data_IF_290903067537
#
_entry.id   IF_290903067537
#
_cell.length_a   1.000
_cell.length_b   1.000
_cell.length_c   1.000
_cell.angle_alpha   90.00
_cell.angle_beta   90.00
_cell.angle_gamma   90.00
#
_symmetry.space_group_name_H-M   'P 1'
#
loop_
_entity.id
_entity.type
_entity.pdbx_description
1 polymer ?
#
# COMPACT_ATOMS: atom_id res chain seq x y z
N UNK A 1 24.90 -13.69 -8.80
CA UNK A 1 23.49 -12.28 -9.07
C UNK A 1 22.85 -12.83 -9.61
N UNK A 2 21.90 -12.43 -9.61
CA UNK A 2 20.07 -12.91 -10.41
C UNK A 2 20.10 -11.40 -11.26
N UNK A 3 19.08 -11.52 -12.34
CA UNK A 3 18.48 -10.45 -12.63
C UNK A 3 17.29 -10.53 -12.73
N UNK A 4 16.47 -9.68 -12.70
CA UNK A 4 15.24 -9.34 -12.62
C UNK A 4 14.82 -10.74 -13.09
N UNK A 5 15.11 -11.60 -14.08
CA UNK A 5 14.07 -12.45 -14.61
C UNK A 5 14.65 -13.69 -13.88
N UNK A 6 15.34 -13.83 -13.22
CA UNK A 6 16.12 -14.81 -12.16
C UNK A 6 17.40 -15.64 -12.32
N UNK A 7 17.33 -14.97 -13.87
CA UNK A 7 18.59 -15.58 -14.76
C UNK A 7 19.97 -14.76 -14.00
N UNK A 8 21.35 -15.76 -14.13
CA UNK A 8 22.41 -15.81 -13.76
C UNK A 8 22.81 -14.46 -14.75
N UNK A 9 23.62 -13.16 -14.13
CA UNK A 9 23.60 -12.39 -15.01
C UNK A 9 25.67 -12.88 -15.28
N UNK A 10 26.37 -12.55 -16.52
CA UNK A 10 27.32 -12.96 -17.14
C UNK A 10 28.45 -11.89 -16.68
N UNK A 11 27.72 -10.75 -16.17
CA UNK A 11 28.62 -9.61 -15.75
C UNK A 11 27.79 -8.58 -14.70
N UNK A 12 28.49 -8.02 -13.70
CA UNK A 12 28.68 -6.89 -12.53
C UNK A 12 28.63 -5.61 -13.27
N UNK A 13 27.73 -5.02 -12.69
CA UNK A 13 27.75 -3.10 -12.83
C UNK A 13 28.52 -2.55 -12.05
N UNK A 14 29.28 -1.72 -11.49
CA UNK A 14 30.17 -0.94 -11.24
C UNK A 14 29.87 -0.51 -9.84
N UNK A 15 28.01 0.16 -9.96
CA UNK A 15 27.86 0.56 -8.89
C UNK A 15 27.31 -1.48 -7.76
N UNK A 16 27.19 -2.24 -8.49
CA UNK A 16 26.65 -3.69 -7.87
C UNK A 16 28.12 -4.00 -6.97
N UNK A 17 29.22 -3.65 -7.88
CA UNK A 17 30.42 -3.91 -7.36
C UNK A 17 30.77 -3.44 -6.03
N UNK A 18 30.57 -2.07 -5.83
CA UNK A 18 30.34 -0.70 -5.14
C UNK A 18 30.03 -1.31 -3.96
N UNK A 19 28.31 -2.05 -3.84
CA UNK A 19 27.88 -2.12 -3.18
C UNK A 19 28.25 -3.89 -2.35
N UNK A 20 28.99 -4.69 -3.09
CA UNK A 20 29.30 -5.71 -2.46
C UNK A 20 31.02 -5.46 -1.63
N UNK A 21 31.56 -4.75 -2.35
CA UNK A 21 32.42 -3.96 -1.34
C UNK A 21 32.53 -3.57 -0.29
N UNK A 22 31.86 -2.52 0.03
CA UNK A 22 31.17 -1.73 0.99
C UNK A 22 30.12 -2.86 1.83
N UNK A 23 29.60 -4.23 1.59
CA UNK A 23 29.31 -5.05 1.99
C UNK A 23 30.20 -6.04 2.99
N UNK A 24 31.76 -5.88 1.98
CA UNK A 24 32.65 -6.89 2.58
C UNK A 24 33.69 -5.88 3.86
N UNK A 25 33.63 -4.55 3.24
CA UNK A 25 34.21 -4.04 4.24
C UNK A 25 33.65 -3.61 5.47
N UNK A 26 32.02 -3.61 5.32
CA UNK A 26 31.65 -2.80 6.61
C UNK A 26 31.19 -3.96 7.83
N UNK A 27 32.11 -5.62 7.20
CA UNK A 27 31.97 -6.30 8.22
C UNK A 27 30.57 -6.04 9.70
N UNK A 28 29.63 -6.01 9.05
CA UNK A 28 27.71 -5.50 9.71
C UNK A 28 28.34 -4.66 10.91
N UNK A 29 29.03 -3.52 10.82
CA UNK A 29 29.65 -2.74 12.15
C UNK A 29 28.44 -1.43 12.12
N UNK A 30 27.87 -1.27 10.71
CA UNK A 30 27.10 -0.55 10.29
C UNK A 30 25.82 -0.80 9.85
N UNK A 31 25.00 -0.22 9.79
CA UNK A 31 23.44 -0.11 9.06
C UNK A 31 23.94 0.13 7.76
N UNK A 32 23.31 -1.25 6.45
CA UNK A 32 23.55 -0.98 5.23
C UNK A 32 21.50 -0.65 4.71
N UNK A 33 21.29 0.19 4.31
CA UNK A 33 20.28 0.87 3.89
C UNK A 33 20.02 0.70 2.21
N UNK A 34 18.62 0.28 1.91
CA UNK A 34 17.86 0.69 0.33
C UNK A 34 17.35 1.29 0.32
N UNK A 35 16.74 2.54 -0.06
CA UNK A 35 15.81 3.10 -0.26
C UNK A 35 14.28 2.29 -0.67
N UNK A 36 13.34 2.20 -0.65
CA UNK A 36 12.14 1.55 -1.45
C UNK A 36 12.18 2.05 -2.82
N UNK A 37 12.58 2.99 -3.19
CA UNK A 37 12.24 3.68 -4.47
C UNK A 37 13.71 3.31 -5.50
N UNK A 38 14.55 2.51 -4.54
CA UNK A 38 15.81 1.80 -5.57
C UNK A 38 15.34 0.66 -6.12
N UNK A 39 15.12 1.00 -7.52
CA UNK A 39 14.93 -0.31 -8.79
C UNK A 39 15.27 -1.47 -8.36
N UNK A 40 14.73 -2.81 -8.59
CA UNK A 40 15.13 -4.37 -8.01
C UNK A 40 16.12 -4.88 -8.51
N UNK A 41 16.63 -4.08 -10.14
CA UNK A 41 18.46 -4.73 -10.00
C UNK A 41 18.83 -4.08 -9.55
N UNK A 42 18.97 -3.09 -8.57
CA UNK A 42 20.18 -2.71 -7.91
C UNK A 42 20.01 -3.67 -6.61
N UNK A 43 19.12 -4.34 -6.20
CA UNK A 43 18.97 -5.04 -4.73
C UNK A 43 19.66 -6.39 -5.30
N UNK A 44 20.42 -6.71 -6.35
CA UNK A 44 21.25 -7.86 -6.65
C UNK A 44 21.16 -9.20 -6.21
N UNK A 45 19.51 -9.63 -6.03
CA UNK A 45 19.26 -10.82 -5.48
C UNK A 45 18.94 -10.86 -3.53
N UNK A 46 19.33 -9.72 -3.25
CA UNK A 46 19.49 -9.52 -1.87
C UNK A 46 18.03 -9.09 -0.75
N UNK A 47 16.93 -9.39 -1.78
CA UNK A 47 15.51 -9.21 -1.29
C UNK A 47 15.25 -10.08 -0.22
N UNK A 48 15.76 -11.18 -0.43
CA UNK A 48 15.24 -11.96 1.07
C UNK A 48 16.24 -11.83 2.21
N UNK A 49 17.24 -10.76 2.42
CA UNK A 49 17.92 -10.44 3.43
C UNK A 49 17.42 -8.81 3.82
N UNK A 50 16.82 -8.41 3.33
CA UNK A 50 16.08 -7.22 3.60
C UNK A 50 15.01 -7.06 4.95
N UNK A 51 14.86 -6.28 5.26
CA UNK A 51 14.20 -5.97 6.56
C UNK A 51 13.80 -4.38 6.62
N UNK A 52 12.07 -4.17 6.45
CA UNK A 52 11.60 -2.81 6.06
C UNK A 52 11.77 -2.49 7.30
N UNK A 53 12.48 -0.78 7.58
CA UNK A 53 12.05 -0.26 9.15
C UNK A 53 11.88 1.37 8.34
N UNK A 54 10.86 1.71 7.22
CA UNK A 54 10.04 2.34 7.40
C UNK A 54 9.96 2.86 5.75
N UNK A 55 10.47 4.15 4.88
CA UNK A 55 10.60 4.19 3.55
C UNK A 55 12.37 3.70 2.68
N UNK A 56 12.95 2.22 4.04
CA UNK A 56 14.31 1.77 3.65
C UNK A 56 14.19 0.99 4.10
N UNK A 57 15.00 -0.65 2.94
CA UNK A 57 15.05 -1.64 3.66
C UNK A 57 16.83 -1.81 4.29
N UNK A 58 16.64 -2.24 5.61
CA UNK A 58 17.95 -2.54 6.03
C UNK A 58 18.29 -4.10 5.48
N UNK A 59 19.56 -4.41 5.21
CA UNK A 59 19.97 -5.67 4.86
C UNK A 59 20.42 -5.88 6.23
N UNK A 60 20.06 -7.42 6.45
CA UNK A 60 20.32 -7.93 7.70
C UNK A 60 21.10 -9.25 7.41
N UNK A 61 21.59 -9.91 8.13
CA UNK A 61 22.64 -11.41 7.75
C UNK A 61 21.27 -12.12 7.96
N UNK A 62 19.98 -11.89 8.33
CA UNK A 62 19.21 -13.16 8.14
C UNK A 62 18.08 -13.47 6.96
N UNK A 63 17.59 -14.56 6.52
CA UNK A 63 17.06 -14.99 5.41
C UNK A 63 15.78 -14.59 5.70
N UNK A 64 14.94 -14.27 5.34
CA UNK A 64 13.27 -14.59 5.49
C UNK A 64 13.04 -15.01 3.72
N UNK A 65 11.79 -16.06 4.38
CA UNK A 65 10.71 -16.64 3.40
C UNK A 65 10.61 -15.21 2.08
N UNK A 66 9.87 -15.70 0.98
CA UNK A 66 9.10 -14.83 0.56
C UNK A 66 8.29 -14.01 1.19
N UNK A 67 7.91 -12.76 1.41
CA UNK A 67 6.93 -12.05 1.66
C UNK A 67 5.16 -12.57 0.93
N UNK A 68 4.64 -12.36 1.39
CA UNK A 68 3.17 -12.80 0.46
C UNK A 68 2.31 -12.00 0.35
N UNK A 69 3.00 -10.78 0.46
CA UNK A 69 2.86 -9.20 0.28
C UNK A 69 3.69 -9.07 -0.94
N UNK A 70 3.14 -8.83 -2.18
CA UNK A 70 3.70 -8.61 -3.63
C UNK A 70 4.35 -7.28 -3.53
N UNK A 71 4.59 -6.38 -2.75
CA UNK A 71 4.98 -4.89 -2.08
C UNK A 71 6.17 -4.87 -1.49
N UNK A 72 6.09 -6.07 -0.36
CA UNK A 72 6.96 -6.24 0.37
C UNK A 72 8.60 -7.23 0.06
N UNK A 73 9.89 -6.97 0.46
CA UNK A 73 10.62 -7.86 0.17
C UNK A 73 11.50 -8.34 1.57
N UNK A 74 11.32 -9.32 1.65
CA UNK A 74 11.91 -9.90 2.82
C UNK A 74 11.28 -9.92 4.17
N UNK A 75 11.10 -9.59 5.21
CA UNK A 75 10.75 -9.36 6.55
C UNK A 75 10.35 -7.71 6.55
N UNK A 76 9.45 -7.31 7.51
CA UNK A 76 9.01 -5.94 8.39
C UNK A 76 9.52 -5.79 9.50
N UNK A 77 9.99 -4.57 10.20
CA UNK A 77 10.07 -4.76 11.42
C UNK A 77 9.48 -3.88 12.06
N UNK A 78 7.83 -4.03 12.22
CA UNK A 78 6.35 -3.58 12.35
C UNK A 78 7.00 -2.68 13.98
N UNK A 79 7.66 -2.90 14.84
CA UNK A 79 7.65 -2.27 16.60
C UNK A 79 8.45 -1.30 16.15
N UNK A 80 9.31 -1.31 15.32
CA UNK A 80 10.68 0.02 14.59
C UNK A 80 9.58 0.66 13.57
N UNK A 81 9.08 0.06 12.42
CA UNK A 81 8.59 1.18 11.53
C UNK A 81 6.80 1.73 12.05
N UNK A 82 6.33 1.30 13.09
CA UNK A 82 5.33 1.78 13.87
C UNK A 82 5.80 2.51 14.26
N UNK A 83 6.66 2.73 15.35
CA UNK A 83 7.35 4.10 16.49
C UNK A 83 7.79 4.74 15.58
N UNK A 84 8.32 4.40 14.34
CA UNK A 84 9.18 5.63 13.52
C UNK A 84 7.91 6.62 12.75
N UNK A 85 6.42 6.05 12.71
CA UNK A 85 5.76 6.33 11.87
C UNK A 85 4.58 7.01 13.03
N UNK A 86 4.41 6.78 13.74
CA UNK A 86 3.90 7.47 14.61
C UNK A 86 4.33 8.23 15.71
N UNK A 87 5.63 8.45 15.81
CA UNK A 87 6.79 9.28 16.98
C UNK A 87 7.62 10.06 16.14
N UNK A 88 8.18 9.54 15.39
CA UNK A 88 9.13 10.25 14.75
C UNK A 88 8.94 11.32 13.03
N UNK A 89 7.81 10.67 12.33
CA UNK A 89 7.94 10.93 10.84
C UNK A 89 7.17 12.29 10.87
N UNK A 90 7.67 13.02 10.45
CA UNK A 90 7.15 14.80 10.07
C UNK A 90 6.61 14.64 8.47
N UNK A 91 4.80 15.28 8.60
CA UNK A 91 4.16 14.87 6.97
C UNK A 91 4.20 16.13 6.70
N UNK A 92 4.93 17.06 6.55
CA UNK A 92 5.27 18.32 6.07
C UNK A 92 3.83 19.40 5.66
N UNK A 93 3.27 19.03 6.76
CA UNK A 93 2.01 19.46 5.99
C UNK A 93 0.69 18.94 5.19
N UNK A 94 1.06 17.78 4.90
CA UNK A 94 0.20 17.13 3.92
C UNK A 94 -1.16 16.91 4.34
N UNK A 95 -1.16 17.00 5.51
CA UNK A 95 -2.59 17.08 6.05
C UNK A 95 -3.44 18.93 6.05
N UNK A 96 -2.66 19.88 5.30
CA UNK A 96 -2.90 20.93 5.65
C UNK A 96 -3.94 21.26 4.67
N UNK A 97 -5.47 21.00 4.97
CA UNK A 97 -6.51 20.84 4.10
C UNK A 97 -6.65 22.50 3.41
N UNK A 98 -7.17 23.59 4.34
CA UNK A 98 -7.58 24.82 4.03
C UNK A 98 -6.24 25.97 3.66
N UNK A 99 -4.82 25.43 3.82
CA UNK A 99 -4.20 25.89 2.91
C UNK A 99 -3.71 25.25 1.05
N UNK A 100 -3.66 24.13 1.64
CA UNK A 100 -4.01 23.32 -0.13
C UNK A 100 -2.03 23.53 0.05
N UNK A 101 -1.76 22.39 -0.62
CA UNK A 101 -0.50 22.16 -1.14
C UNK A 101 -0.40 21.53 -2.80
N UNK A 102 0.37 22.68 -2.94
CA UNK A 102 0.72 21.67 -4.68
C UNK A 102 1.48 20.84 -4.62
N UNK A 103 1.36 19.59 -5.07
CA UNK A 103 2.36 18.47 -5.35
C UNK A 103 2.54 18.44 -6.81
N UNK A 104 3.78 18.22 -7.40
CA UNK A 104 4.37 18.24 -8.94
C UNK A 104 4.31 16.29 -8.88
N UNK A 105 4.24 15.91 -9.82
CA UNK A 105 3.84 14.28 -10.60
C UNK A 105 5.11 13.69 -9.32
N UNK A 106 6.29 14.15 -9.46
CA UNK A 106 7.45 13.42 -8.51
C UNK A 106 6.98 13.66 -7.57
N UNK A 107 6.61 14.19 -6.75
CA UNK A 107 6.28 14.33 -5.12
C UNK A 107 4.99 13.83 -4.97
N UNK A 108 3.83 13.04 -5.87
CA UNK A 108 2.69 12.45 -5.53
C UNK A 108 3.21 11.18 -5.30
N UNK A 109 4.48 10.37 -6.78
CA UNK A 109 4.58 9.00 -7.00
C UNK A 109 5.51 9.10 -5.66
N UNK A 110 5.85 9.74 -4.85
CA UNK A 110 7.12 9.67 -3.67
C UNK A 110 5.81 9.44 -2.90
N UNK A 111 4.69 10.42 -2.38
CA UNK A 111 3.57 9.99 -1.16
C UNK A 111 3.01 8.87 -1.62
N UNK A 112 2.86 8.72 -2.82
CA UNK A 112 2.39 7.03 -3.42
C UNK A 112 3.35 5.94 -2.62
N UNK A 113 4.60 6.13 -2.50
CA UNK A 113 5.65 4.98 -1.78
C UNK A 113 5.27 4.92 -0.31
N UNK A 114 4.98 6.09 0.13
CA UNK A 114 4.48 6.36 1.42
C UNK A 114 3.24 5.47 1.92
N UNK A 115 1.98 5.67 1.10
CA UNK A 115 0.68 4.63 1.39
C UNK A 115 1.11 3.04 1.29
N UNK A 116 1.77 3.11 -0.07
CA UNK A 116 2.06 1.49 0.19
C UNK A 116 3.07 0.97 1.18
N UNK A 117 3.83 1.59 2.10
CA UNK A 117 4.95 1.22 2.63
C UNK A 117 4.26 0.85 4.16
N UNK A 118 3.26 2.17 4.25
CA UNK A 118 1.95 2.09 5.75
C UNK A 118 1.28 0.72 5.26
N UNK A 119 0.62 0.82 3.95
CA UNK A 119 -0.50 -0.60 4.16
C UNK A 119 0.88 -1.88 4.15
N UNK A 120 1.94 -1.96 3.80
CA UNK A 120 2.66 -2.89 3.82
C UNK A 120 2.46 -3.19 5.71
N UNK A 121 2.92 -2.41 6.51
CA UNK A 121 2.81 -2.19 7.66
C UNK A 121 1.33 -2.77 8.45
N UNK A 122 0.51 -2.17 8.01
CA UNK A 122 -0.60 -2.42 8.65
C UNK A 122 -1.12 -3.91 8.17
N UNK A 123 -0.63 -4.77 7.37
CA UNK A 123 -1.24 -6.04 6.69
C UNK A 123 0.06 -6.51 7.93
N UNK A 124 0.77 -6.53 7.82
CA UNK A 124 1.88 -6.91 8.59
C UNK A 124 1.68 -7.17 10.48
N UNK A 125 1.26 -5.86 10.62
CA UNK A 125 0.35 -6.03 12.10
C UNK A 125 -0.67 -6.81 12.18
N UNK A 126 -1.69 -6.69 11.22
CA UNK A 126 -2.61 -7.61 11.16
C UNK A 126 -2.24 -8.99 11.07
N UNK A 127 -0.96 -10.15 10.64
CA UNK A 127 -0.78 -10.91 11.03
C UNK A 127 -0.40 -11.50 12.14
N UNK A 128 0.20 -10.14 12.65
CA UNK A 128 0.65 -10.33 13.70
C UNK A 128 -0.51 -10.61 14.96
N UNK A 129 -1.32 -10.75 14.61
CA UNK A 129 -2.28 -10.39 15.78
C UNK A 129 -3.02 -9.00 16.12
N UNK A 130 -1.78 -7.55 15.88
CA UNK A 130 -2.15 -6.35 16.78
C UNK A 130 -2.93 -5.69 15.47
N UNK A 131 -4.25 -6.09 15.45
CA UNK A 131 -5.19 -4.85 14.71
C UNK A 131 -5.58 -3.51 15.49
N UNK A 132 -5.30 -3.39 16.40
CA UNK A 132 -5.26 -2.15 17.04
C UNK A 132 -4.32 -1.35 16.46
N UNK A 133 -2.56 -1.67 16.48
CA UNK A 133 -1.78 -0.79 15.84
C UNK A 133 -1.95 -0.73 14.61
N UNK A 134 -2.97 -1.70 13.36
CA UNK A 134 -2.92 -1.93 12.13
C UNK A 134 -3.80 -0.80 12.24
N UNK A 135 -5.19 0.24 12.55
CA UNK A 135 -5.72 0.73 12.62
C UNK A 135 -5.32 1.76 12.48
N UNK A 136 -4.65 2.18 13.69
CA UNK A 136 -3.91 3.37 13.90
C UNK A 136 -3.29 3.50 12.74
N UNK A 137 -2.03 2.54 11.63
CA UNK A 137 -1.74 3.40 10.51
C UNK A 137 -2.81 3.41 9.40
N UNK A 138 -3.61 2.36 9.42
CA UNK A 138 -4.74 2.96 8.41
C UNK A 138 -5.54 4.52 8.47
N UNK A 139 -5.58 4.97 9.94
CA UNK A 139 -6.21 5.91 10.28
C UNK A 139 -5.04 7.52 9.77
N UNK A 140 -3.69 6.72 9.89
CA UNK A 140 -2.92 8.18 9.48
C UNK A 140 -2.30 8.36 8.14
N UNK A 141 -2.60 7.12 7.63
CA UNK A 141 -2.88 6.91 6.00
C UNK A 141 -3.94 7.75 5.29
N UNK A 142 -5.14 8.18 5.88
CA UNK A 142 -6.39 8.80 5.07
C UNK A 142 -6.27 10.25 5.92
N UNK A 143 -5.77 10.73 6.99
CA UNK A 143 -5.86 11.89 7.93
C UNK A 143 -4.76 12.43 7.80
N UNK A 144 -2.95 11.93 6.91
CA UNK A 144 -2.05 12.67 7.11
C UNK A 144 -1.89 13.11 5.47
N UNK A 145 -2.79 12.04 4.90
CA UNK A 145 -2.40 12.14 3.19
C UNK A 145 -3.92 12.61 2.56
N UNK A 146 -4.87 13.48 2.91
CA UNK A 146 -6.46 13.50 2.66
C UNK A 146 -5.95 13.66 0.91
N UNK A 147 -7.37 13.30 0.63
CA UNK A 147 -7.49 13.80 -1.28
C UNK A 147 -7.48 14.99 -1.86
N UNK A 148 -7.52 15.79 -0.98
CA UNK A 148 -7.53 17.58 -1.62
C UNK A 148 -5.90 17.75 -1.94
N UNK A 149 -4.99 17.42 -1.26
CA UNK A 149 -4.20 17.69 -1.44
C UNK A 149 -2.94 16.40 -1.93
N UNK A 150 -3.30 15.22 -1.84
CA UNK A 150 -2.77 13.64 -2.40
C UNK A 150 -3.59 13.07 -3.13
N UNK A 151 -4.27 13.30 -4.71
CA UNK A 151 -4.97 12.46 -5.19
C UNK A 151 -5.05 10.86 -4.82
N UNK A 152 -6.46 10.46 -4.80
CA UNK A 152 -6.44 8.61 -4.58
C UNK A 152 -6.01 8.41 -5.98
N UNK A 153 -5.20 6.75 -5.25
CA UNK A 153 -4.74 6.18 -5.98
C UNK A 153 -4.80 4.55 -5.84
N UNK A 154 -4.89 3.43 -6.60
CA UNK A 154 -4.73 1.95 -6.41
C UNK A 154 -3.83 1.47 -5.55
N UNK A 155 -3.36 2.06 -4.52
CA UNK A 155 -2.74 1.60 -3.26
C UNK A 155 -3.74 1.48 -2.31
N UNK A 156 -4.70 2.50 -2.38
CA UNK A 156 -5.70 2.29 -1.46
C UNK A 156 -6.66 1.40 -1.46
N UNK A 157 -6.80 0.70 -1.93
CA UNK A 157 -7.42 -0.85 -2.38
C UNK A 157 -7.06 -1.74 -1.50
N UNK A 158 -5.71 -1.82 -1.40
CA UNK A 158 -5.14 -2.41 -0.45
C UNK A 158 -6.20 -1.82 1.37
N UNK A 159 -5.51 -0.91 1.50
CA UNK A 159 -6.05 0.08 2.43
C UNK A 159 -7.54 -0.51 2.94
N UNK A 160 -8.02 -0.12 1.97
CA UNK A 160 -9.78 -0.02 1.76
C UNK A 160 -10.01 -1.47 2.33
N UNK A 161 -9.66 -2.80 2.23
CA UNK A 161 -9.76 -4.08 1.97
C UNK A 161 -8.89 -4.10 3.58
N UNK A 162 -8.34 -3.72 3.93
CA UNK A 162 -8.02 -4.29 5.46
C UNK A 162 -8.55 -3.55 6.53
N UNK A 163 -9.33 -2.42 5.99
CA UNK A 163 -10.11 -1.62 6.77
C UNK A 163 -11.49 -2.60 6.78
N UNK A 164 -12.06 -2.93 5.81
CA UNK A 164 -13.45 -3.77 6.21
C UNK A 164 -13.35 -5.10 6.55
N UNK A 165 -11.92 -5.80 6.33
CA UNK A 165 -11.53 -6.94 7.11
C UNK A 165 -11.66 -6.68 8.67
N UNK A 166 -10.90 -5.57 9.28
CA UNK A 166 -11.12 -4.95 10.26
C UNK A 166 -12.07 -4.91 10.88
N UNK A 167 -12.73 -4.84 10.10
CA UNK A 167 -14.34 -4.12 10.77
C UNK A 167 -15.07 -5.11 10.14
N UNK A 168 -15.25 -6.22 9.99
CA UNK A 168 -15.88 -7.86 9.87
C UNK A 168 -15.88 -8.11 11.10
N UNK A 169 -17.44 -8.75 10.79
CA UNK A 169 -17.41 -9.10 12.58
C UNK A 169 -17.75 -11.09 12.39
N UNK A 170 -17.89 -11.36 10.44
CA UNK A 170 -17.89 -12.82 10.17
C UNK A 170 -16.70 -13.41 9.49
N UNK A 171 -15.84 -14.30 9.46
CA UNK A 171 -15.17 -15.12 9.17
C UNK A 171 -15.51 -15.18 7.83
N UNK A 172 -16.28 -14.44 7.10
CA UNK A 172 -16.75 -14.97 5.49
C UNK A 172 -15.79 -15.32 4.48
N UNK A 173 -15.76 -16.19 3.81
CA UNK A 173 -13.91 -16.57 3.00
C UNK A 173 -12.84 -17.02 3.35
N UNK A 174 -13.20 -16.99 4.93
CA UNK A 174 -11.61 -17.66 5.36
C UNK A 174 -10.77 -16.31 5.70
N UNK A 175 -11.59 -15.07 6.04
CA UNK A 175 -10.84 -14.05 6.65
C UNK A 175 -10.85 -14.21 8.31
N UNK A 176 -9.89 -13.79 9.30
CA UNK A 176 -9.76 -13.73 10.97
C UNK A 176 -10.95 -12.77 11.39
N UNK A 177 -11.34 -13.10 12.55
CA UNK A 177 -11.94 -12.04 13.05
C UNK A 177 -10.94 -11.28 14.31
N UNK A 178 -10.18 -10.13 13.84
CA UNK A 178 -10.17 -9.50 14.98
C UNK A 178 -10.57 -9.30 16.23
N UNK A 179 -9.58 -9.28 17.42
CA UNK A 179 -10.17 -8.56 18.56
C UNK A 179 -9.91 -6.97 18.53
N UNK A 180 -10.88 -6.37 18.31
CA UNK A 180 -11.58 -4.84 18.61
C UNK A 180 -12.37 -4.82 19.32
N UNK A 181 -12.48 -3.76 20.03
CA UNK A 181 -13.35 -2.90 20.75
C UNK A 181 -14.46 -2.07 19.81
N UNK A 182 -15.48 -2.35 20.32
CA UNK A 182 -16.85 -1.67 19.59
C UNK A 182 -16.54 -0.79 18.95
N UNK A 183 -15.89 0.31 19.23
CA UNK A 183 -15.64 1.66 19.04
C UNK A 183 -14.79 1.59 17.50
N UNK A 184 -13.47 0.54 18.38
CA UNK A 184 -12.35 0.96 16.98
C UNK A 184 -13.32 0.02 15.93
N UNK A 185 -14.00 -0.78 15.85
CA UNK A 185 -14.56 -1.98 14.96
C UNK A 185 -15.67 -1.11 14.21
N UNK A 186 -16.19 0.07 15.16
CA UNK A 186 -17.15 1.15 14.50
C UNK A 186 -16.74 2.17 13.13
N UNK A 187 -15.42 2.67 13.81
CA UNK A 187 -14.17 3.47 13.18
C UNK A 187 -13.59 2.64 12.07
N UNK A 188 -13.41 1.44 12.03
CA UNK A 188 -12.69 0.83 10.49
C UNK A 188 -13.73 1.18 9.69
N UNK A 189 -14.48 0.23 9.90
CA UNK A 189 -16.16 0.47 9.10
C UNK A 189 -16.43 1.62 8.38
N UNK A 190 -16.28 2.44 9.61
CA UNK A 190 -16.99 4.51 8.65
C UNK A 190 -15.90 4.59 8.50
N UNK A 191 -14.41 4.00 7.84
CA UNK A 191 -13.17 4.87 7.43
C UNK A 191 -13.71 4.22 6.17
N UNK A 192 -13.17 2.37 6.14
CA UNK A 192 -14.12 1.70 5.07
C UNK A 192 -15.08 1.50 4.51
N UNK A 193 -16.21 1.88 4.76
CA UNK A 193 -17.21 2.41 4.00
C UNK A 193 -16.95 3.90 3.01
N UNK A 194 -15.94 4.87 3.64
CA UNK A 194 -16.27 5.57 2.76
C UNK A 194 -15.16 6.02 1.82
N UNK A 195 -14.27 5.11 2.58
CA UNK A 195 -12.72 4.87 1.46
C UNK A 195 -13.74 3.81 0.19
N UNK A 196 -14.57 3.31 0.25
CA UNK A 196 -14.80 2.25 -0.62
C UNK A 196 -15.76 3.51 -1.63
N UNK A 197 -16.45 4.31 -1.45
CA UNK A 197 -17.72 4.98 -1.67
C UNK A 197 -16.92 5.56 -2.56
N UNK A 198 -15.98 6.46 -2.02
CA UNK A 198 -15.04 7.03 -2.88
C UNK A 198 -14.31 6.76 -3.66
N UNK A 199 -13.55 5.68 -3.90
CA UNK A 199 -12.55 4.83 -4.41
C UNK A 199 -13.57 4.32 -5.80
N UNK A 200 -14.89 3.94 -5.60
CA UNK A 200 -16.07 3.73 -6.59
C UNK A 200 -16.52 4.67 -7.13
N UNK A 201 -16.34 6.06 -6.81
CA UNK A 201 -17.22 7.38 -7.35
C UNK A 201 -16.44 7.46 -8.69
N UNK A 202 -15.15 7.67 -8.37
CA UNK A 202 -13.84 7.81 -9.32
C UNK A 202 -13.99 7.04 -10.07
N UNK A 203 -13.87 5.36 -10.76
CA UNK A 203 -14.29 4.88 -11.22
C UNK A 203 -15.71 5.31 -12.13
N UNK A 204 -16.91 5.55 -11.69
CA UNK A 204 -17.75 5.59 -12.27
C UNK A 204 -17.51 7.19 -12.66
N UNK A 205 -16.85 8.19 -12.03
CA UNK A 205 -16.89 9.14 -13.21
C UNK A 205 -15.65 8.95 -14.30
N UNK A 206 -14.27 8.44 -14.15
CA UNK A 206 -13.62 8.08 -14.91
C UNK A 206 -14.50 7.11 -16.16
N UNK A 207 -15.55 6.67 -15.86
CA UNK A 207 -16.39 5.47 -16.82
C UNK A 207 -17.19 6.61 -17.29
N UNK A 208 -17.72 7.26 -17.22
CA UNK A 208 -18.51 8.40 -17.71
C UNK A 208 -17.54 9.25 -18.60
N UNK A 209 -16.54 10.18 -18.60
CA UNK A 209 -15.40 10.67 -19.22
C UNK A 209 -15.29 9.61 -19.94
N UNK A 210 -14.69 8.81 -20.25
CA UNK A 210 -14.95 7.88 -21.17
C UNK A 210 -15.29 7.58 -22.38
N UNK A 211 -17.24 7.78 -21.56
CA UNK A 211 -18.11 7.18 -22.80
C UNK A 211 -18.47 8.88 -23.06
N UNK A 212 -17.84 9.67 -23.19
CA UNK A 212 -18.29 10.77 -23.00
C UNK A 212 -17.08 11.67 -24.53
N UNK A 213 -16.53 10.38 -24.74
CA UNK A 213 -15.45 10.83 -25.97
C UNK A 213 -15.96 10.68 -27.20
N UNK A 214 -15.26 11.23 -28.42
CA UNK A 214 -15.06 10.39 -29.68
C UNK A 214 -14.80 9.01 -29.62
N UNK A 215 -15.64 8.49 -30.84
CA UNK A 215 -15.20 7.06 -30.72
C UNK A 215 -13.68 6.69 -31.12
N UNK A 216 -12.59 7.53 -31.69
CA UNK A 216 -10.89 7.11 -31.79
C UNK A 216 -10.80 6.98 -30.24
N UNK A 217 -10.85 7.89 -29.67
CA UNK A 217 -10.52 8.31 -28.36
C UNK A 217 -11.11 7.09 -27.27
N UNK A 218 -12.08 6.97 -27.47
CA UNK A 218 -13.37 5.71 -27.01
C UNK A 218 -12.20 4.63 -26.83
N UNK A 219 -11.86 3.93 -28.07
CA UNK A 219 -11.66 2.73 -28.89
C UNK A 219 -9.79 2.34 -28.28
N UNK A 220 -9.29 4.10 -27.92
CA UNK A 220 -7.76 4.47 -28.06
C UNK A 220 -7.51 3.80 -26.20
N UNK A 221 -8.77 3.86 -25.39
CA UNK A 221 -8.99 4.06 -24.18
C UNK A 221 -8.98 2.84 -23.43
N UNK A 222 -9.69 1.26 -24.43
CA UNK A 222 -10.39 0.45 -24.45
C UNK A 222 -9.12 -0.13 -22.68
N UNK A 223 -7.86 -0.27 -22.23
CA UNK A 223 -7.52 -0.91 -21.19
C UNK A 223 -7.92 -0.37 -19.99
N UNK A 224 -8.23 1.02 -19.83
CA UNK A 224 -8.26 1.85 -19.10
C UNK A 224 -9.61 1.93 -18.44
N UNK A 225 -10.25 1.87 -19.48
CA UNK A 225 -11.88 1.17 -19.20
C UNK A 225 -12.21 -0.16 -18.45
N UNK A 226 -11.52 -0.96 -19.06
CA UNK A 226 -11.64 -2.28 -18.56
C UNK A 226 -10.94 -2.29 -16.95
N UNK A 227 -10.05 -1.30 -16.86
CA UNK A 227 -9.30 -1.72 -15.33
C UNK A 227 -10.43 -0.72 -14.44
N UNK A 228 -10.35 0.30 -14.89
CA UNK A 228 -12.14 1.26 -13.97
C UNK A 228 -12.84 0.30 -13.85
N UNK A 229 -13.52 -0.66 -14.56
CA UNK A 229 -14.83 -1.26 -14.67
C UNK A 229 -13.93 -2.52 -13.22
N UNK A 230 -13.09 -2.78 -13.65
CA UNK A 230 -12.77 -4.04 -12.79
C UNK A 230 -12.81 -3.86 -11.56
N UNK A 231 -11.46 -2.76 -11.37
CA UNK A 231 -11.93 -1.65 -9.76
C UNK A 231 -13.20 -1.57 -9.28
N UNK A 232 -14.07 -1.09 -9.94
CA UNK A 232 -15.44 -0.97 -9.01
C UNK A 232 -16.10 -2.49 -9.44
N UNK A 233 -16.05 -3.58 -10.00
CA UNK A 233 -16.55 -5.18 -9.91
C UNK A 233 -15.80 -5.12 -7.94
N UNK A 234 -14.46 -4.82 -8.23
CA UNK A 234 -13.84 -5.33 -6.98
C UNK A 234 -14.56 -4.67 -5.65
N UNK A 235 -14.44 -3.12 -5.88
CA UNK A 235 -15.11 -2.27 -4.68
C UNK A 235 -16.36 -3.32 -3.88
N UNK A 236 -17.47 -3.58 -4.94
CA UNK A 236 -18.66 -4.25 -4.92
C UNK A 236 -18.60 -5.66 -3.63
N UNK A 237 -17.29 -6.31 -4.50
CA UNK A 237 -17.55 -7.63 -4.44
C UNK A 237 -16.91 -7.81 -2.38
N UNK A 238 -16.15 -6.81 -2.85
CA UNK A 238 -15.05 -6.55 -1.35
C UNK A 238 -16.22 -6.24 -0.07
N UNK A 239 -17.02 -5.39 -0.69
CA UNK A 239 -18.20 -4.49 0.38
C UNK A 239 -18.75 -5.76 1.12
N UNK A 240 -19.26 -6.23 -0.19
CA UNK A 240 -20.27 -7.74 0.27
C UNK A 240 -19.80 -8.52 0.84
N UNK A 241 -18.45 -9.12 0.67
CA UNK A 241 -17.35 -10.32 1.53
C UNK A 241 -17.22 -9.64 3.14
N UNK A 242 -17.03 -8.35 2.87
CA UNK A 242 -16.53 -7.88 4.28
C UNK A 242 -17.64 -7.44 5.21
N UNK A 243 -18.74 -6.99 4.83
CA UNK A 243 -19.82 -6.51 5.40
C UNK A 243 -21.32 -7.09 5.04
N UNK A 244 -21.22 -8.35 5.36
CA UNK A 244 -22.43 -9.04 4.89
C UNK A 244 -23.77 -8.44 5.55
N UNK A 245 -24.77 -7.85 4.62
CA UNK A 245 -25.81 -7.62 5.51
C UNK A 245 -26.14 -6.21 5.31
N UNK A 246 -24.73 -5.52 5.10
CA UNK A 246 -24.61 -3.79 5.12
C UNK A 246 -25.23 -3.51 3.52
N UNK A 247 -25.92 -2.15 3.28
CA UNK A 247 -26.27 -1.79 2.48
C UNK A 247 -25.36 -1.55 1.26
N UNK A 248 -24.27 -1.23 1.14
CA UNK A 248 -23.47 -0.38 0.99
C UNK A 248 -22.74 -1.33 -0.44
N UNK A 249 -23.02 -3.04 -0.35
CA UNK A 249 -22.47 -3.60 -1.41
C UNK A 249 -23.79 -3.52 -2.43
N UNK A 250 -25.09 -3.48 -2.23
CA UNK A 250 -26.56 -3.19 -2.74
C UNK A 250 -26.40 -1.56 -3.38
N UNK A 251 -26.28 -0.90 -2.84
CA UNK A 251 -26.40 0.61 -3.50
C UNK A 251 -25.46 0.80 -4.46
N UNK A 252 -23.67 -0.03 -4.56
CA UNK A 252 -22.69 0.33 -5.35
C UNK A 252 -23.76 -0.72 -6.80
N UNK A 253 -23.84 -2.04 -6.28
CA UNK A 253 -24.14 -2.36 -7.71
C UNK A 253 -25.41 -1.48 -8.56
N UNK A 254 -26.06 -1.13 -7.33
CA UNK A 254 -27.71 -0.06 -7.94
C UNK A 254 -26.49 1.26 -9.41
N UNK A 255 -25.97 1.34 -9.29
CA UNK A 255 -24.88 2.47 -9.83
C UNK A 255 -24.29 1.89 -11.02
#
# INVERSE_FOLDING_TARGET
LSGANGKPKGYILKSQFAVLDMIRGNNWERPIYFAVTTGPDSYMGLQSFFRLEGLAYRLVPIRYEQNDNPNAYGGVATKTMYSNVMDKWSWGGMDNVEDGIYMDENNRRMVTNFRLQLSVLADELMKENDPDRALDILEQVLTKMPEENVPMSRVLMSIQGSLLELASTTGVGGTQIYELSDERRALAKELGIDLTRRLFEIQVDDLEYYHSLDPARFRSLSQERRIAKQVAEVMVQTASVYLPGDSLGAELEAE
#
